data_IF_481407307441
#
_entry.id   IF_481407307441
#
_cell.length_a   1.000
_cell.length_b   1.000
_cell.length_c   1.000
_cell.angle_alpha   90.00
_cell.angle_beta   90.00
_cell.angle_gamma   90.00
#
_symmetry.space_group_name_H-M   'P 1'
#
loop_
_entity.id
_entity.type
_entity.pdbx_description
1 polymer ?
#
# COMPACT_ATOMS: atom_id res chain seq x y z
N UNK A 1 -28.15 26.54 52.53
CA UNK A 1 -27.77 25.41 53.71
C UNK A 1 -26.65 25.23 53.22
N UNK A 2 -25.63 25.28 53.53
CA UNK A 2 -24.59 24.83 54.35
C UNK A 2 -24.12 23.56 53.91
N UNK A 3 -22.94 23.20 54.13
CA UNK A 3 -21.27 23.51 54.06
C UNK A 3 -20.60 22.79 53.79
N UNK A 4 -19.41 23.17 53.41
CA UNK A 4 -18.28 22.76 53.70
C UNK A 4 -17.54 21.66 54.17
N UNK A 5 -15.98 21.01 53.68
CA UNK A 5 -14.99 21.93 53.87
C UNK A 5 -14.16 20.61 53.17
N UNK A 6 -12.86 21.25 52.43
CA UNK A 6 -11.71 20.80 52.17
C UNK A 6 -10.84 21.31 53.55
N UNK A 7 -9.57 20.57 53.36
CA UNK A 7 -8.85 20.51 53.33
C UNK A 7 -7.45 19.23 53.83
N UNK A 8 -6.22 19.80 52.66
CA UNK A 8 -4.53 18.92 53.00
C UNK A 8 -4.27 17.92 52.57
N UNK A 9 -3.40 17.85 51.82
CA UNK A 9 -2.13 18.65 51.51
C UNK A 9 -0.81 17.86 52.01
N UNK A 10 0.40 17.77 50.67
CA UNK A 10 1.14 16.43 50.97
C UNK A 10 1.92 16.29 49.87
N UNK A 11 2.81 17.12 49.48
CA UNK A 11 3.99 16.87 48.90
C UNK A 11 5.21 16.81 48.92
N UNK A 12 6.59 16.59 48.63
CA UNK A 12 7.28 15.06 48.38
C UNK A 12 8.08 14.91 48.86
N UNK A 13 8.89 13.93 48.89
CA UNK A 13 10.37 13.74 49.82
C UNK A 13 11.31 12.92 48.41
N UNK A 14 12.09 13.08 47.65
CA UNK A 14 12.95 12.31 47.26
C UNK A 14 14.19 11.95 48.48
N UNK A 15 14.60 10.56 48.10
CA UNK A 15 15.60 10.17 48.93
C UNK A 15 17.21 10.17 47.67
N UNK A 16 18.37 10.59 47.70
CA UNK A 16 19.48 10.94 48.09
C UNK A 16 20.02 9.38 47.57
N UNK A 17 21.30 9.65 46.84
CA UNK A 17 22.28 8.56 46.09
C UNK A 17 23.01 7.88 47.38
N UNK A 18 22.87 6.56 46.92
CA UNK A 18 24.20 5.93 47.69
C UNK A 18 25.41 5.48 46.90
N UNK A 19 26.57 5.61 47.52
CA UNK A 19 27.52 5.21 47.00
C UNK A 19 28.23 3.70 46.27
N UNK A 20 29.18 3.92 45.18
CA UNK A 20 29.86 2.85 44.93
C UNK A 20 30.62 1.43 45.87
N UNK A 21 30.17 0.07 45.80
CA UNK A 21 30.62 -0.92 46.43
C UNK A 21 31.83 -1.74 45.22
N UNK A 22 32.76 -1.72 45.69
CA UNK A 22 34.01 -2.07 45.40
C UNK A 22 34.05 -3.55 44.70
N UNK A 23 34.42 -3.94 43.84
CA UNK A 23 34.74 -5.02 43.05
C UNK A 23 35.99 -5.99 44.12
N UNK A 24 35.07 -7.61 43.91
CA UNK A 24 36.13 -8.22 44.30
C UNK A 24 36.89 -9.06 43.16
N UNK A 25 38.19 -9.35 43.00
CA UNK A 25 38.45 -10.41 41.84
C UNK A 25 37.97 -11.11 41.63
N UNK A 26 37.59 -11.96 41.21
CA UNK A 26 36.89 -13.78 40.92
C UNK A 26 37.65 -13.98 39.46
N UNK A 27 38.22 -15.28 39.93
CA UNK A 27 39.87 -15.97 38.79
C UNK A 27 39.05 -16.20 37.42
N UNK A 28 39.12 -16.11 36.41
CA UNK A 28 38.47 -16.02 34.79
C UNK A 28 39.29 -18.19 34.78
N UNK A 29 38.17 -18.51 34.61
CA UNK A 29 38.50 -19.79 34.22
C UNK A 29 38.55 -19.70 32.60
N UNK A 30 39.19 -19.98 31.48
CA UNK A 30 39.50 -20.16 29.76
C UNK A 30 37.81 -20.66 29.44
N UNK A 31 36.99 -19.46 28.83
CA UNK A 31 36.17 -19.77 27.72
C UNK A 31 36.55 -20.54 26.76
N UNK A 32 36.33 -22.08 27.08
CA UNK A 32 35.57 -22.55 25.79
C UNK A 32 35.17 -21.82 24.38
N UNK A 33 36.42 -22.82 23.54
CA UNK A 33 36.08 -21.97 21.91
C UNK A 33 34.42 -21.77 22.01
N UNK A 34 33.37 -20.79 20.97
CA UNK A 34 32.98 -20.81 20.43
C UNK A 34 32.46 -21.55 19.43
N UNK A 35 31.83 -22.90 19.01
CA UNK A 35 31.65 -23.78 18.16
C UNK A 35 30.80 -23.19 17.16
N UNK A 36 31.52 -23.32 15.61
CA UNK A 36 30.55 -22.72 14.73
C UNK A 36 29.54 -23.04 15.06
N UNK A 37 28.54 -21.99 14.44
CA UNK A 37 26.93 -22.43 14.55
C UNK A 37 26.76 -23.58 13.70
N UNK A 38 25.73 -24.07 14.83
CA UNK A 38 25.16 -25.70 13.59
C UNK A 38 23.93 -25.15 12.88
N UNK A 39 23.60 -25.98 11.99
CA UNK A 39 22.58 -25.34 11.16
C UNK A 39 21.22 -25.86 12.20
N UNK A 40 20.52 -24.76 12.16
CA UNK A 40 18.81 -25.58 12.86
C UNK A 40 18.47 -26.55 11.85
N UNK A 41 17.71 -27.16 13.29
CA UNK A 41 16.99 -28.68 12.21
C UNK A 41 15.78 -28.20 11.05
N UNK A 42 15.81 -29.23 10.13
CA UNK A 42 14.86 -29.11 9.34
C UNK A 42 13.47 -28.88 9.59
N UNK A 43 13.02 -27.66 9.35
CA UNK A 43 11.60 -27.45 9.12
C UNK A 43 11.37 -25.92 9.93
N UNK A 44 11.96 -25.34 10.42
CA UNK A 44 11.77 -23.64 11.15
C UNK A 44 12.35 -22.55 10.22
N UNK A 45 13.40 -22.92 9.88
CA UNK A 45 14.68 -21.62 9.62
C UNK A 45 15.53 -21.73 8.04
N UNK A 46 14.99 -22.49 7.66
CA UNK A 46 15.70 -22.22 6.20
C UNK A 46 15.48 -20.57 5.44
N UNK A 47 14.70 -19.76 5.17
CA UNK A 47 14.64 -18.67 4.97
C UNK A 47 15.22 -17.88 5.77
N UNK A 48 15.17 -17.90 7.45
CA UNK A 48 15.85 -17.01 7.97
C UNK A 48 17.51 -17.48 7.68
N UNK A 49 18.10 -18.60 7.60
CA UNK A 49 19.06 -19.01 7.53
C UNK A 49 20.03 -18.45 5.86
N UNK A 50 18.86 -18.54 4.78
CA UNK A 50 18.81 -18.23 3.61
C UNK A 50 19.58 -16.24 3.91
N UNK A 51 18.71 -15.93 4.37
CA UNK A 51 18.34 -14.72 4.68
C UNK A 51 20.02 -13.81 5.16
N UNK A 52 19.64 -14.85 6.43
CA UNK A 52 21.43 -13.95 6.89
C UNK A 52 22.34 -14.45 6.49
N UNK A 53 22.61 -15.65 5.12
CA UNK A 53 24.17 -16.24 4.12
C UNK A 53 23.78 -14.70 3.34
N UNK A 54 22.41 -14.44 2.95
CA UNK A 54 22.53 -13.30 1.73
C UNK A 54 22.84 -12.18 2.52
N UNK A 55 22.08 -11.67 3.55
CA UNK A 55 22.53 -10.24 4.28
C UNK A 55 24.13 -9.86 4.14
N UNK A 56 25.15 -10.99 4.71
CA UNK A 56 26.26 -11.10 5.26
C UNK A 56 27.65 -10.89 3.86
N UNK A 57 26.65 -11.76 2.60
CA UNK A 57 27.28 -11.60 1.11
C UNK A 57 26.89 -10.22 0.55
N UNK A 58 25.89 -9.61 0.86
CA UNK A 58 25.21 -8.11 0.53
C UNK A 58 26.00 -7.08 1.42
N UNK A 59 26.16 -7.58 2.89
CA UNK A 59 27.55 -6.10 3.23
C UNK A 59 29.05 -6.74 2.97
N UNK A 60 29.17 -7.41 2.74
CA UNK A 60 30.65 -8.14 2.07
C UNK A 60 30.74 -7.15 1.09
N UNK A 61 29.99 -7.10 -0.14
CA UNK A 61 29.63 -6.48 -1.55
C UNK A 61 29.52 -5.35 -1.58
N UNK A 62 29.18 -4.75 -0.66
CA UNK A 62 29.17 -3.08 -0.50
C UNK A 62 30.17 -2.59 0.26
N UNK A 63 31.36 -3.20 0.88
CA UNK A 63 32.05 -3.26 1.79
C UNK A 63 33.13 -2.93 0.92
N UNK A 64 32.99 -3.79 -0.12
CA UNK A 64 33.92 -4.27 -1.46
C UNK A 64 34.05 -3.21 -2.62
N UNK A 65 32.83 -2.69 -2.46
CA UNK A 65 32.09 -1.84 -3.83
C UNK A 65 32.33 -0.80 -3.01
N UNK A 66 32.21 -0.05 -1.86
CA UNK A 66 32.50 1.32 -1.12
C UNK A 66 34.32 1.53 -1.39
N UNK A 67 35.19 0.19 -1.02
CA UNK A 67 36.44 0.25 -1.09
C UNK A 67 36.92 0.62 -2.71
N UNK A 68 36.56 -0.53 -3.35
CA UNK A 68 36.48 0.10 -4.89
C UNK A 68 36.37 2.25 -5.26
N UNK A 69 35.13 2.51 -4.58
CA UNK A 69 34.98 3.78 -4.87
C UNK A 69 35.88 5.11 -4.07
N UNK A 70 36.24 4.35 -3.01
CA UNK A 70 37.09 5.12 -2.63
C UNK A 70 38.72 5.42 -3.02
N UNK A 71 39.02 4.00 -3.65
CA UNK A 71 40.16 3.98 -4.45
C UNK A 71 40.47 4.48 -5.18
N UNK A 72 38.95 4.58 -6.25
CA UNK A 72 38.92 5.44 -7.81
C UNK A 72 38.70 7.11 -7.81
N UNK A 73 38.75 7.73 -6.47
CA UNK A 73 38.58 8.83 -6.57
C UNK A 73 37.20 9.38 -6.71
N UNK A 74 36.24 8.83 -6.61
CA UNK A 74 35.13 9.69 -7.01
C UNK A 74 34.57 10.23 -5.81
N UNK A 75 34.37 11.89 -6.00
CA UNK A 75 33.32 12.58 -4.99
C UNK A 75 33.34 12.27 -4.26
N UNK A 76 33.27 12.11 -2.51
CA UNK A 76 31.56 11.45 -1.77
C UNK A 76 31.44 12.45 -1.79
N UNK A 77 29.75 12.43 -2.00
CA UNK A 77 28.55 12.72 -2.13
C UNK A 77 28.08 13.00 -0.58
N UNK A 78 28.52 14.25 -0.01
CA UNK A 78 27.84 14.77 1.22
C UNK A 78 26.49 14.96 0.81
N UNK A 79 25.70 14.66 1.75
CA UNK A 79 24.12 14.51 2.19
C UNK A 79 23.87 15.91 2.11
N UNK A 80 24.03 17.08 1.46
CA UNK A 80 23.39 18.42 1.69
C UNK A 80 22.20 18.46 1.34
N UNK A 81 21.36 18.92 1.82
CA UNK A 81 19.90 19.07 1.56
C UNK A 81 19.97 20.55 0.26
N UNK A 82 19.24 19.66 -0.32
CA UNK A 82 18.97 20.23 -1.88
C UNK A 82 18.58 21.19 -1.61
N UNK A 83 18.21 21.91 -0.71
CA UNK A 83 17.47 23.79 -0.31
C UNK A 83 19.35 24.34 -0.24
N UNK A 84 20.23 23.98 1.06
CA UNK A 84 21.03 24.58 1.14
C UNK A 84 22.09 24.72 0.09
N UNK A 85 21.88 23.47 -0.58
CA UNK A 85 22.93 23.64 -2.11
C UNK A 85 22.03 24.60 -3.20
N UNK A 86 21.01 24.93 -3.49
CA UNK A 86 20.11 26.17 -4.48
C UNK A 86 20.51 27.59 -3.25
N UNK A 87 20.49 27.57 -1.93
CA UNK A 87 20.88 29.01 -1.03
C UNK A 87 22.15 29.32 -1.06
N UNK A 88 22.89 28.34 -1.14
CA UNK A 88 24.44 28.80 -1.42
C UNK A 88 25.18 29.03 -3.11
N UNK A 89 24.26 28.65 -3.79
CA UNK A 89 24.30 28.91 -5.38
C UNK A 89 23.77 30.39 -6.05
N UNK A 90 22.61 30.26 -5.39
CA UNK A 90 21.32 31.78 -6.20
C UNK A 90 21.99 33.11 -5.87
N UNK A 91 23.16 33.41 -5.54
CA UNK A 91 24.17 34.41 -5.53
C UNK A 91 24.05 35.14 -6.59
N UNK A 92 23.15 36.02 -7.29
CA UNK A 92 22.81 36.72 -8.36
C UNK A 92 23.26 36.99 -9.66
N UNK A 93 24.05 35.72 -10.04
CA UNK A 93 24.12 35.51 -11.61
C UNK A 93 23.68 34.05 -11.91
N UNK A 94 22.94 33.97 -12.89
CA UNK A 94 22.91 32.59 -13.39
C UNK A 94 24.43 31.76 -14.21
N UNK A 95 24.76 31.28 -14.01
CA UNK A 95 25.97 30.89 -14.26
C UNK A 95 25.57 29.18 -15.24
N UNK A 96 26.77 28.79 -15.82
CA UNK A 96 26.80 27.84 -16.99
C UNK A 96 26.93 26.33 -15.68
N UNK A 97 27.82 26.80 -14.80
CA UNK A 97 27.46 25.74 -13.45
C UNK A 97 26.49 25.40 -13.00
N UNK A 98 25.34 26.44 -12.87
CA UNK A 98 24.37 25.84 -12.13
C UNK A 98 23.04 25.45 -13.65
N UNK A 99 23.55 25.50 -14.60
CA UNK A 99 22.93 24.97 -15.99
C UNK A 99 23.20 23.47 -15.70
N UNK A 100 24.96 22.78 -15.68
CA UNK A 100 25.21 21.60 -15.52
C UNK A 100 24.58 20.90 -14.21
N UNK A 101 24.48 21.96 -13.20
CA UNK A 101 23.99 21.29 -11.51
C UNK A 101 22.34 20.88 -11.81
N UNK A 102 21.73 21.88 -12.79
CA UNK A 102 19.77 21.66 -12.96
C UNK A 102 20.02 20.34 -13.72
N UNK A 103 20.84 20.26 -14.77
CA UNK A 103 20.63 19.53 -16.18
C UNK A 103 21.22 17.78 -14.85
N UNK A 104 22.31 18.00 -13.95
CA UNK A 104 22.58 16.93 -13.71
C UNK A 104 21.29 16.01 -12.57
N UNK A 105 20.89 17.23 -11.64
CA UNK A 105 19.75 16.89 -10.64
C UNK A 105 18.32 16.44 -11.71
N UNK A 106 18.01 16.88 -12.87
CA UNK A 106 16.65 16.29 -13.60
C UNK A 106 17.37 15.09 -14.08
N UNK A 107 18.42 14.91 -14.48
CA UNK A 107 18.92 13.22 -14.71
C UNK A 107 18.96 12.31 -13.57
N UNK A 108 19.13 12.81 -12.32
CA UNK A 108 19.34 11.85 -11.18
C UNK A 108 17.96 11.60 -10.76
N UNK A 109 16.69 12.96 -10.89
CA UNK A 109 15.18 12.54 -10.39
C UNK A 109 14.44 11.87 -11.91
N UNK A 110 15.25 11.71 -12.53
CA UNK A 110 14.65 10.65 -14.04
C UNK A 110 14.95 9.31 -13.73
N UNK A 111 16.11 9.51 -13.56
CA UNK A 111 16.94 7.71 -12.98
C UNK A 111 16.00 7.65 -11.57
N UNK A 112 15.81 8.37 -10.94
CA UNK A 112 15.09 7.89 -9.13
C UNK A 112 13.76 8.00 -9.70
N UNK A 113 13.13 7.85 -10.77
CA UNK A 113 11.54 8.23 -11.35
C UNK A 113 10.37 7.67 -10.05
N UNK A 114 10.47 8.82 -9.14
CA UNK A 114 9.46 8.21 -8.25
C UNK A 114 8.24 8.12 -8.38
N UNK A 115 7.69 8.18 -9.44
CA UNK A 115 6.31 8.15 -9.92
C UNK A 115 6.08 6.97 -10.48
N UNK A 116 6.70 6.40 -12.12
CA UNK A 116 6.77 5.30 -12.45
C UNK A 116 6.99 4.16 -12.01
N UNK A 117 8.08 4.14 -10.67
CA UNK A 117 8.31 2.87 -9.99
C UNK A 117 7.61 2.56 -8.99
N UNK A 118 6.18 3.28 -9.02
CA UNK A 118 4.92 2.93 -8.48
C UNK A 118 3.93 2.69 -9.46
N UNK A 119 4.12 2.04 -10.47
CA UNK A 119 3.35 1.36 -11.57
C UNK A 119 3.84 0.18 -11.85
N UNK A 120 5.44 -0.17 -11.01
CA UNK A 120 5.81 -1.22 -11.22
C UNK A 120 5.75 -2.24 -10.44
N UNK A 121 6.14 -3.74 -10.03
CA UNK A 121 6.02 -4.46 -8.94
C UNK A 121 7.00 -3.79 -7.88
N UNK A 122 7.06 -3.84 -6.86
CA UNK A 122 7.65 -3.62 -5.82
C UNK A 122 8.94 -4.46 -5.80
N UNK A 123 9.73 -4.31 -6.11
CA UNK A 123 11.56 -4.84 -5.72
C UNK A 123 12.31 -4.96 -3.99
N UNK A 124 12.02 -6.62 -4.61
CA UNK A 124 12.26 -7.22 -2.66
C UNK A 124 14.09 -7.02 -2.88
N UNK A 125 14.07 -6.26 -1.47
CA UNK A 125 16.18 -6.22 -1.00
C UNK A 125 16.50 -7.57 -1.22
N UNK A 126 15.46 -8.43 -0.20
CA UNK A 126 15.97 -10.17 0.09
C UNK A 126 15.69 -10.73 -0.59
N UNK A 127 16.19 -12.47 -0.53
CA UNK A 127 15.55 -13.34 -1.31
C UNK A 127 14.30 -13.83 -0.84
N UNK A 128 13.49 -14.20 -1.36
CA UNK A 128 12.39 -14.96 -1.39
C UNK A 128 12.09 -16.32 -1.60
N UNK A 129 10.98 -16.86 -1.66
CA UNK A 129 10.38 -18.23 -2.18
C UNK A 129 9.99 -18.04 -3.61
N UNK A 130 9.25 -16.62 -3.72
CA UNK A 130 9.49 -16.89 -5.76
C UNK A 130 10.98 -16.52 -6.63
N UNK A 131 11.90 -15.96 -6.04
CA UNK A 131 12.71 -15.01 -6.77
C UNK A 131 13.95 -16.35 -6.81
N UNK A 132 14.71 -16.17 -7.93
CA UNK A 132 16.17 -17.40 -7.86
C UNK A 132 16.93 -15.98 -7.19
N UNK A 133 17.04 -15.00 -7.44
CA UNK A 133 18.20 -13.76 -7.46
C UNK A 133 17.46 -12.60 -6.67
N UNK A 134 17.45 -11.67 -6.15
CA UNK A 134 17.54 -10.53 -5.81
C UNK A 134 17.56 -9.06 -6.58
N UNK A 135 17.53 -8.07 -6.20
CA UNK A 135 18.18 -7.04 -7.18
C UNK A 135 19.62 -6.27 -6.80
N UNK A 136 19.82 -6.49 -5.74
CA UNK A 136 20.97 -6.84 -5.16
C UNK A 136 22.33 -7.67 -5.53
N UNK A 137 22.06 -8.85 -5.91
CA UNK A 137 22.28 -9.87 -5.55
C UNK A 137 22.45 -10.89 -7.05
N UNK A 138 23.34 -10.82 -7.92
CA UNK A 138 23.61 -11.65 -8.85
C UNK A 138 24.17 -13.22 -9.08
N UNK A 139 24.87 -13.15 -7.94
CA UNK A 139 25.40 -14.22 -7.73
C UNK A 139 24.38 -15.62 -7.32
N UNK A 140 24.42 -17.04 -8.14
CA UNK A 140 23.08 -17.42 -8.30
C UNK A 140 23.77 -18.85 -7.14
N UNK A 141 23.22 -19.02 -5.74
CA UNK A 141 23.77 -19.89 -5.07
C UNK A 141 22.85 -21.44 -5.36
N UNK A 142 23.95 -22.32 -5.55
CA UNK A 142 23.62 -23.63 -6.12
C UNK A 142 22.19 -24.16 -5.08
N UNK A 143 22.45 -23.69 -3.56
CA UNK A 143 21.73 -24.16 -2.70
C UNK A 143 20.37 -23.78 -3.22
N UNK A 144 20.14 -22.58 -2.90
CA UNK A 144 18.59 -21.57 -2.78
C UNK A 144 18.09 -21.78 -4.70
N UNK A 145 19.05 -22.06 -5.55
CA UNK A 145 18.52 -22.64 -7.18
C UNK A 145 17.79 -24.18 -6.57
N UNK A 146 18.32 -25.45 -5.73
CA UNK A 146 17.36 -26.41 -5.46
C UNK A 146 15.95 -26.18 -4.90
N UNK A 147 16.64 -25.24 -3.60
CA UNK A 147 14.81 -24.60 -3.06
C UNK A 147 14.17 -23.96 -3.82
N UNK A 148 14.30 -22.98 -4.83
CA UNK A 148 13.45 -22.40 -6.05
C UNK A 148 13.42 -23.97 -7.12
N UNK A 149 13.66 -24.53 -7.74
CA UNK A 149 13.23 -25.35 -8.21
C UNK A 149 12.21 -26.35 -7.61
N UNK A 150 12.44 -26.66 -6.26
CA UNK A 150 11.51 -27.62 -5.71
C UNK A 150 10.28 -26.90 -5.28
N UNK A 151 10.45 -25.12 -5.32
CA UNK A 151 9.13 -24.25 -4.59
C UNK A 151 8.18 -24.34 -6.19
N UNK A 152 8.89 -24.23 -7.47
CA UNK A 152 8.55 -24.12 -8.99
C UNK A 152 7.59 -25.74 -9.00
N UNK A 153 7.80 -26.65 -8.51
CA UNK A 153 7.42 -28.02 -8.90
C UNK A 153 6.12 -28.26 -7.83
N UNK A 154 6.12 -27.82 -6.78
CA UNK A 154 5.09 -27.87 -5.27
C UNK A 154 3.90 -26.30 -6.43
N UNK A 155 4.09 -25.47 -6.48
CA UNK A 155 3.70 -24.12 -7.36
C UNK A 155 2.71 -24.65 -8.36
N UNK A 156 3.49 -25.08 -9.41
CA UNK A 156 3.01 -25.67 -10.61
C UNK A 156 2.11 -26.89 -11.00
N UNK A 157 2.98 -27.89 -10.00
CA UNK A 157 2.57 -29.33 -10.11
C UNK A 157 1.16 -29.37 -9.23
N UNK A 158 1.14 -28.94 -7.62
CA UNK A 158 0.25 -29.01 -7.06
C UNK A 158 -1.04 -27.85 -6.61
N UNK A 159 0.08 -27.04 -6.34
CA UNK A 159 -0.66 -25.50 -5.91
C UNK A 159 -1.72 -25.47 -7.18
N UNK A 160 -1.26 -25.39 -8.36
CA UNK A 160 -2.18 -24.59 -9.69
C UNK A 160 -3.22 -25.40 -9.82
N UNK A 161 -3.02 -26.57 -9.70
CA UNK A 161 -4.32 -27.33 -10.55
C UNK A 161 -5.83 -27.60 -9.44
N UNK A 162 -4.97 -27.35 -8.17
CA UNK A 162 -5.90 -26.97 -6.53
C UNK A 162 -6.80 -25.99 -7.03
N UNK A 163 -6.00 -24.87 -6.98
CA UNK A 163 -6.59 -23.67 -6.95
C UNK A 163 -7.49 -23.42 -7.63
N UNK A 164 -6.72 -23.58 -8.94
CA UNK A 164 -8.00 -23.40 -10.32
C UNK A 164 -9.17 -24.36 -10.76
N UNK A 165 -9.40 -25.84 -9.94
CA UNK A 165 -10.62 -26.01 -9.45
C UNK A 165 -10.97 -25.76 -8.56
N UNK A 166 -10.46 -25.30 -7.19
CA UNK A 166 -11.18 -24.38 -6.22
C UNK A 166 -11.79 -22.98 -6.86
N UNK A 167 -11.02 -22.30 -7.81
CA UNK A 167 -11.48 -20.89 -8.30
C UNK A 167 -12.68 -21.15 -9.11
N UNK A 168 -13.18 -22.02 -10.17
CA UNK A 168 -13.85 -22.66 -10.89
C UNK A 168 -15.05 -23.13 -9.83
N UNK A 169 -14.90 -23.73 -8.53
CA UNK A 169 -16.03 -24.20 -8.11
C UNK A 169 -16.75 -22.92 -7.04
N UNK A 170 -15.67 -21.80 -6.81
CA UNK A 170 -16.02 -21.07 -6.07
C UNK A 170 -16.83 -20.23 -7.02
N UNK A 171 -16.73 -19.83 -8.55
CA UNK A 171 -17.30 -19.30 -9.63
C UNK A 171 -18.92 -19.96 -9.44
N UNK A 172 -18.67 -20.86 -9.88
CA UNK A 172 -20.17 -21.46 -9.95
C UNK A 172 -20.91 -21.74 -8.60
N UNK A 173 -20.50 -21.79 -7.60
CA UNK A 173 -21.21 -21.73 -6.48
C UNK A 173 -21.74 -20.30 -6.64
N UNK A 174 -21.43 -19.51 -6.88
CA UNK A 174 -21.91 -17.77 -6.75
C UNK A 174 -22.66 -17.52 -7.66
N UNK A 175 -22.28 -18.04 -9.06
CA UNK A 175 -23.73 -18.22 -10.04
C UNK A 175 -25.43 -18.66 -9.82
N UNK A 176 -24.77 -20.07 -9.02
CA UNK A 176 -25.87 -20.93 -9.16
C UNK A 176 -26.21 -20.08 -7.93
N UNK A 177 -25.81 -19.76 -6.95
CA UNK A 177 -26.18 -19.67 -5.29
C UNK A 177 -26.99 -18.09 -5.86
N UNK A 178 -26.42 -17.03 -6.76
CA UNK A 178 -27.12 -16.10 -6.99
C UNK A 178 -28.75 -16.40 -7.88
N UNK A 179 -28.26 -16.91 -8.34
CA UNK A 179 -29.46 -17.45 -9.47
C UNK A 179 -30.86 -18.01 -8.52
N UNK A 180 -30.14 -18.95 -7.59
CA UNK A 180 -31.23 -19.49 -6.46
C UNK A 180 -32.14 -18.13 -5.49
N UNK A 181 -31.35 -17.08 -4.95
CA UNK A 181 -31.29 -15.89 -4.17
C UNK A 181 -32.14 -14.80 -5.35
N UNK A 182 -31.85 -15.14 -6.38
CA UNK A 182 -32.53 -14.06 -7.46
C UNK A 182 -34.22 -14.42 -7.46
N UNK A 183 -34.74 -15.39 -7.24
CA UNK A 183 -35.91 -16.14 -7.42
C UNK A 183 -36.91 -15.34 -5.78
N UNK A 184 -36.32 -15.09 -4.91
CA UNK A 184 -36.85 -14.71 -3.86
C UNK A 184 -37.26 -13.43 -3.87
N UNK A 185 -38.68 -13.12 -3.32
CA UNK A 185 -38.86 -12.13 -3.43
C UNK A 185 -38.49 -10.79 -2.68
N UNK A 186 -38.32 -9.28 -2.98
CA UNK A 186 -37.62 -8.31 -2.15
C UNK A 186 -37.85 -8.17 -0.97
N UNK A 187 -36.83 -8.53 -0.08
CA UNK A 187 -37.24 -8.02 0.93
C UNK A 187 -35.80 -8.55 2.26
N UNK A 188 -35.96 -8.28 3.42
CA UNK A 188 -34.92 -8.75 4.32
C UNK A 188 -34.30 -10.11 4.17
N UNK A 189 -35.16 -11.30 3.72
CA UNK A 189 -34.48 -12.55 3.71
C UNK A 189 -33.10 -12.35 2.85
N UNK A 190 -33.98 -12.17 1.39
CA UNK A 190 -33.48 -11.65 0.22
C UNK A 190 -31.73 -11.50 0.36
N UNK A 191 -31.88 -9.82 1.21
CA UNK A 191 -30.69 -9.30 1.61
C UNK A 191 -30.11 -9.94 2.32
N UNK A 192 -30.31 -10.15 3.08
CA UNK A 192 -29.49 -11.54 4.10
C UNK A 192 -28.71 -12.36 3.23
N UNK A 193 -29.65 -12.99 2.79
CA UNK A 193 -28.87 -14.63 1.39
C UNK A 193 -28.11 -14.00 0.88
N UNK A 194 -28.37 -13.26 0.45
CA UNK A 194 -27.46 -12.11 -1.22
C UNK A 194 -26.06 -11.72 0.16
N UNK A 195 -26.32 -10.78 1.02
CA UNK A 195 -24.89 -11.22 1.75
C UNK A 195 -23.85 -12.16 2.25
N UNK A 196 -25.31 -13.29 2.86
CA UNK A 196 -24.40 -14.50 2.68
C UNK A 196 -23.52 -15.16 1.66
N UNK A 197 -24.09 -15.44 0.91
CA UNK A 197 -23.84 -15.85 -0.78
C UNK A 197 -22.73 -15.29 -0.96
N UNK A 198 -22.13 -13.81 -1.01
CA UNK A 198 -21.53 -12.58 -1.55
C UNK A 198 -20.21 -12.64 -0.43
N UNK A 199 -20.29 -12.61 0.47
CA UNK A 199 -19.14 -13.25 1.99
C UNK A 199 -18.31 -14.31 1.75
N UNK A 200 -19.34 -15.46 1.46
CA UNK A 200 -18.80 -16.88 1.28
C UNK A 200 -18.28 -16.81 0.47
N UNK A 201 -18.77 -16.61 -1.06
CA UNK A 201 -17.86 -16.55 -2.51
C UNK A 201 -16.66 -16.12 -2.04
N UNK A 202 -17.52 -14.60 -1.59
CA UNK A 202 -15.94 -13.62 -1.52
C UNK A 202 -14.56 -14.16 -0.93
N UNK A 203 -15.03 -15.12 0.60
CA UNK A 203 -14.03 -15.53 1.82
C UNK A 203 -13.29 -17.05 0.68
N UNK A 204 -13.72 -17.39 0.06
CA UNK A 204 -13.43 -18.74 -0.60
C UNK A 204 -12.25 -18.33 -1.92
N UNK A 205 -12.91 -16.90 -3.14
CA UNK A 205 -11.84 -16.77 -3.51
C UNK A 205 -10.97 -16.18 -2.98
N UNK A 206 -10.46 -15.56 -1.62
CA UNK A 206 -9.20 -15.54 -0.87
C UNK A 206 -8.46 -16.59 -0.99
N UNK A 207 -9.18 -17.56 -0.07
CA UNK A 207 -8.77 -18.81 0.19
C UNK A 207 -8.38 -19.52 -0.94
N UNK A 208 -8.85 -19.78 -2.31
CA UNK A 208 -8.33 -20.13 -3.48
C UNK A 208 -6.81 -19.69 -4.18
N UNK A 209 -6.29 -18.38 -3.42
CA UNK A 209 -4.89 -18.06 -3.79
C UNK A 209 -4.17 -17.83 -2.06
N UNK A 210 -4.53 -19.07 -1.33
CA UNK A 210 -3.80 -19.36 -0.23
C UNK A 210 -4.11 -17.80 0.44
N UNK A 211 -5.09 -16.83 0.37
CA UNK A 211 -4.96 -15.63 0.97
C UNK A 211 -4.87 -15.40 2.59
N UNK A 212 -4.17 -15.20 3.28
CA UNK A 212 -4.08 -14.95 4.90
C UNK A 212 -4.57 -13.40 4.79
N UNK A 213 -5.58 -13.44 5.32
CA UNK A 213 -5.95 -11.63 5.79
C UNK A 213 -5.87 -11.77 7.02
N UNK A 214 -5.20 -10.74 7.49
CA UNK A 214 -5.83 -10.17 9.09
C UNK A 214 -6.49 -8.52 9.21
N UNK A 215 -7.63 -8.40 9.73
CA UNK A 215 -8.07 -7.50 9.73
C UNK A 215 -7.97 -6.62 11.51
N UNK A 216 -8.07 -5.82 11.67
CA UNK A 216 -7.33 -4.91 12.41
C UNK A 216 -8.30 -3.94 12.76
N UNK A 217 -8.76 -3.67 13.77
CA UNK A 217 -9.90 -2.60 14.41
C UNK A 217 -11.22 -2.74 13.79
N UNK A 218 -11.52 -3.63 13.57
CA UNK A 218 -13.39 -4.23 13.21
C UNK A 218 -14.10 -3.28 14.01
N UNK A 219 -14.16 -2.66 15.24
CA UNK A 219 -14.64 -1.80 15.18
C UNK A 219 -15.34 -0.51 14.47
N UNK A 220 -14.05 -0.17 14.10
CA UNK A 220 -14.46 0.88 12.82
C UNK A 220 -14.78 0.84 11.74
N UNK A 221 -15.48 -0.57 11.20
CA UNK A 221 -15.58 -1.21 9.90
C UNK A 221 -17.29 -0.41 9.23
N UNK A 222 -16.90 -0.09 8.04
CA UNK A 222 -18.42 0.89 7.61
C UNK A 222 -19.08 0.22 8.07
N UNK A 223 -20.03 1.39 8.12
CA UNK A 223 -21.59 1.52 8.64
C UNK A 223 -22.40 1.45 7.41
N UNK A 224 -23.54 0.82 7.13
CA UNK A 224 -25.02 1.18 6.11
C UNK A 224 -24.91 2.85 6.24
N UNK A 225 -25.45 3.27 4.74
CA UNK A 225 -25.48 4.33 4.49
C UNK A 225 -24.17 5.70 4.70
N UNK A 226 -22.77 5.01 4.96
CA UNK A 226 -21.48 5.25 4.76
C UNK A 226 -20.67 4.98 3.65
N UNK A 227 -19.83 5.98 3.53
CA UNK A 227 -18.58 5.54 2.54
C UNK A 227 -17.26 5.09 2.58
N UNK A 228 -16.93 3.80 2.48
CA UNK A 228 -15.68 3.36 3.03
C UNK A 228 -14.51 3.84 1.57
N UNK A 229 -13.67 4.45 1.94
CA UNK A 229 -12.71 4.36 1.59
C UNK A 229 -11.28 4.23 1.41
N UNK A 230 -10.65 3.14 0.56
CA UNK A 230 -9.63 2.71 0.45
C UNK A 230 -8.61 3.03 -0.42
N UNK A 231 -7.17 2.43 -0.16
CA UNK A 231 -6.03 2.68 -1.58
C UNK A 231 -6.35 1.43 -1.80
N UNK A 232 -5.57 1.52 -3.62
CA UNK A 232 -5.79 0.27 -4.41
C UNK A 232 -4.87 -0.10 -5.05
N UNK A 233 -4.69 -1.57 -4.49
CA UNK A 233 -3.57 -2.33 -4.84
C UNK A 233 -3.69 -3.13 -6.31
N UNK A 234 -4.60 -3.72 -5.88
CA UNK A 234 -5.39 -5.17 -6.31
C UNK A 234 -6.88 -5.14 -6.69
N UNK A 235 -7.19 -5.64 -7.42
CA UNK A 235 -8.61 -6.50 -7.85
C UNK A 235 -9.09 -7.08 -6.75
N UNK A 236 -8.28 -7.81 -6.15
CA UNK A 236 -8.24 -8.67 -4.68
C UNK A 236 -9.18 -7.25 -3.74
N UNK A 237 -8.58 -5.86 -3.25
CA UNK A 237 -9.32 -5.47 -2.83
C UNK A 237 -10.56 -5.97 -2.34
N UNK A 238 -11.13 -6.17 -3.61
CA UNK A 238 -12.49 -6.08 -3.60
C UNK A 238 -13.11 -6.86 -3.13
N UNK A 239 -12.40 -8.17 -2.68
CA UNK A 239 -12.65 -9.51 -2.75
C UNK A 239 -12.26 -9.69 -1.04
N UNK A 240 -11.25 -9.39 -0.78
CA UNK A 240 -10.92 -9.16 0.45
C UNK A 240 -11.43 -8.53 1.75
N UNK A 241 -12.09 -7.45 1.38
CA UNK A 241 -12.86 -6.27 1.77
C UNK A 241 -14.33 -6.79 1.49
N UNK A 242 -15.26 -7.75 0.80
CA UNK A 242 -16.45 -7.98 0.97
C UNK A 242 -16.28 -9.69 1.67
N UNK A 243 -14.89 -9.84 2.11
CA UNK A 243 -14.73 -11.47 2.94
C UNK A 243 -15.11 -10.78 4.27
N UNK A 244 -14.77 -9.79 4.37
CA UNK A 244 -15.37 -9.29 6.02
C UNK A 244 -16.44 -8.21 6.24
N UNK A 245 -17.04 -8.16 5.02
CA UNK A 245 -18.43 -7.18 5.00
C UNK A 245 -19.26 -6.74 3.62
N UNK A 246 -20.18 -6.42 3.46
CA UNK A 246 -21.18 -6.49 2.41
C UNK A 246 -20.88 -5.18 2.18
N UNK A 247 -20.72 -5.04 0.23
CA UNK A 247 -20.57 -3.45 -0.21
C UNK A 247 -21.29 -3.08 -1.16
N UNK A 248 -21.74 -1.97 -1.22
CA UNK A 248 -22.07 -1.87 -2.69
C UNK A 248 -21.10 -0.74 -3.91
N UNK A 249 -20.38 -1.69 -4.49
CA UNK A 249 -19.66 -1.39 -5.38
C UNK A 249 -19.70 -0.48 -6.52
N UNK A 250 -18.86 0.33 -7.02
CA UNK A 250 -19.52 1.53 -7.42
C UNK A 250 -18.05 0.89 -8.87
N UNK A 251 -18.40 0.77 -9.93
CA UNK A 251 -17.71 0.12 -11.06
C UNK A 251 -18.18 0.52 -12.26
N UNK A 252 -17.23 0.12 -13.35
CA UNK A 252 -17.33 0.19 -14.55
C UNK A 252 -18.54 -1.28 -15.04
N UNK A 253 -19.02 -1.27 -16.04
CA UNK A 253 -19.77 -2.55 -17.00
C UNK A 253 -18.27 -2.98 -17.03
N UNK A 254 -18.09 -4.58 -17.08
CA UNK A 254 -17.83 -5.20 -17.79
C UNK A 254 -18.14 -6.53 -18.57
N UNK A 255 -17.66 -6.45 -20.11
CA UNK A 255 -17.81 -7.73 -20.36
C UNK A 255 -17.02 -9.69 -19.89
N UNK A 256 -17.28 -10.28 -20.82
CA UNK A 256 -16.87 -11.52 -20.08
C UNK A 256 -16.99 -12.37 -18.84
N UNK A 257 -15.83 -12.76 -18.33
CA UNK A 257 -16.00 -13.90 -17.26
C UNK A 257 -16.36 -12.71 -16.15
N UNK A 258 -15.39 -11.62 -15.91
CA UNK A 258 -16.38 -10.67 -14.78
C UNK A 258 -17.42 -10.01 -15.15
N UNK A 259 -18.05 -9.72 -16.54
CA UNK A 259 -19.22 -9.33 -16.52
C UNK A 259 -19.98 -10.22 -16.30
N UNK A 260 -20.03 -11.88 -16.02
CA UNK A 260 -20.65 -12.86 -15.87
C UNK A 260 -21.01 -12.78 -13.66
N UNK A 261 -19.73 -12.55 -13.19
CA UNK A 261 -19.50 -12.22 -12.03
C UNK A 261 -20.23 -11.48 -11.72
N UNK A 262 -20.19 -9.86 -12.61
CA UNK A 262 -20.72 -8.75 -12.06
C UNK A 262 -22.03 -8.58 -11.75
N UNK A 263 -22.47 -9.42 -12.97
CA UNK A 263 -23.85 -9.36 -13.54
C UNK A 263 -25.10 -10.67 -11.95
N UNK A 264 -23.97 -11.67 -11.44
CA UNK A 264 -24.42 -12.71 -10.28
C UNK A 264 -24.42 -11.40 -8.95
N UNK A 265 -23.64 -10.71 -8.82
CA UNK A 265 -23.53 -10.12 -7.58
C UNK A 265 -24.57 -9.04 -7.94
N UNK A 266 -24.88 -8.50 -9.14
CA UNK A 266 -26.05 -7.03 -9.49
C UNK A 266 -27.14 -8.02 -9.19
N UNK A 267 -27.37 -9.02 -9.04
CA UNK A 267 -29.04 -9.96 -8.93
C UNK A 267 -29.15 -10.00 -7.60
N UNK A 268 -27.92 -10.08 -6.63
CA UNK A 268 -27.80 -9.94 -5.11
C UNK A 268 -27.93 -8.96 -4.21
N UNK A 269 -27.30 -7.93 -4.87
CA UNK A 269 -26.73 -6.85 -4.08
C UNK A 269 -27.26 -5.36 -4.60
N UNK A 270 -27.19 -4.42 -3.96
CA UNK A 270 -27.26 -3.19 -4.23
C UNK A 270 -26.23 -2.33 -4.91
N UNK A 271 -25.33 -2.50 -6.03
CA UNK A 271 -24.51 -2.24 -6.75
C UNK A 271 -24.66 -0.95 -7.74
N UNK A 272 -23.55 -0.04 -7.47
CA UNK A 272 -24.04 0.92 -8.68
C UNK A 272 -23.14 1.40 -9.78
N UNK A 273 -23.38 0.53 -10.80
CA UNK A 273 -22.83 0.45 -11.97
C UNK A 273 -22.79 1.34 -13.02
N UNK A 274 -21.53 1.49 -13.44
CA UNK A 274 -22.23 2.85 -14.87
C UNK A 274 -21.42 2.49 -16.40
N UNK A 275 -22.33 2.74 -16.98
CA UNK A 275 -21.60 2.55 -18.54
C UNK A 275 -20.47 3.25 -18.67
N UNK A 276 -19.34 3.06 -19.68
CA UNK A 276 -18.50 3.76 -19.92
C UNK A 276 -18.43 5.55 -20.41
N UNK A 277 -19.63 6.10 -20.73
CA UNK A 277 -20.14 6.97 -20.98
C UNK A 277 -20.38 7.72 -20.10
N UNK A 278 -21.45 6.73 -19.25
CA UNK A 278 -21.83 7.92 -18.04
C UNK A 278 -20.66 8.29 -16.88
N UNK A 279 -19.73 7.41 -16.94
CA UNK A 279 -18.35 7.64 -15.99
C UNK A 279 -17.48 9.14 -16.79
N UNK A 280 -17.81 9.49 -17.65
CA UNK A 280 -17.54 10.97 -18.07
C UNK A 280 -18.48 11.45 -17.70
N UNK A 281 -19.68 11.51 -17.23
CA UNK A 281 -20.14 12.51 -16.39
C UNK A 281 -20.35 12.65 -15.24
N UNK A 282 -19.42 13.10 -14.68
CA UNK A 282 -18.87 13.32 -13.19
C UNK A 282 -19.88 13.54 -12.09
N UNK A 283 -21.22 14.70 -12.64
CA UNK A 283 -22.24 15.31 -12.43
C UNK A 283 -23.26 14.02 -11.72
N UNK A 284 -23.58 12.85 -13.07
CA UNK A 284 -24.52 12.27 -12.77
C UNK A 284 -23.93 11.03 -11.44
N UNK A 285 -22.32 10.57 -11.44
CA UNK A 285 -22.16 9.81 -10.42
C UNK A 285 -22.02 10.01 -9.31
N UNK A 286 -21.66 11.53 -9.28
CA UNK A 286 -21.86 12.39 -7.73
C UNK A 286 -23.26 12.26 -7.17
N UNK A 287 -24.27 12.50 -8.22
CA UNK A 287 -25.92 12.15 -8.26
C UNK A 287 -26.18 11.09 -7.52
N UNK A 288 -25.56 10.21 -7.63
CA UNK A 288 -26.30 8.45 -8.07
C UNK A 288 -25.60 8.02 -6.58
N UNK A 289 -24.04 8.32 -6.38
CA UNK A 289 -23.82 8.27 -5.23
C UNK A 289 -24.12 8.85 -4.10
N UNK A 290 -24.83 9.84 -4.37
CA UNK A 290 -26.09 11.00 -2.91
C UNK A 290 -27.01 10.56 -2.35
N UNK A 291 -27.86 10.21 -3.40
CA UNK A 291 -28.87 9.44 -3.64
C UNK A 291 -28.83 7.99 -2.84
N UNK A 292 -27.52 7.65 -2.96
CA UNK A 292 -27.48 6.49 -2.51
C UNK A 292 -27.75 6.30 -0.96
N UNK A 293 -26.27 7.16 -0.18
CA UNK A 293 -25.91 6.88 0.73
C UNK A 293 -27.04 7.77 1.59
N UNK A 294 -27.88 8.57 1.10
CA UNK A 294 -28.97 9.38 1.61
C UNK A 294 -30.01 7.67 1.87
N UNK A 295 -30.21 6.68 1.59
CA UNK A 295 -30.32 5.91 2.16
C UNK A 295 -29.93 5.11 3.31
N UNK A 296 -30.19 5.28 4.57
CA UNK A 296 -29.42 4.58 5.53
C UNK A 296 -29.45 3.08 5.49
N UNK A 297 -30.87 2.12 4.90
CA UNK A 297 -30.80 1.03 5.09
C UNK A 297 -29.82 0.59 3.59
N UNK A 298 -29.15 1.02 2.89
CA UNK A 298 -28.23 0.56 1.92
C UNK A 298 -26.93 0.25 2.41
N UNK A 299 -26.48 -0.92 2.32
CA UNK A 299 -25.18 -1.20 1.97
C UNK A 299 -23.99 -0.51 2.03
N UNK A 300 -22.99 -0.03 2.92
CA UNK A 300 -21.76 0.88 2.89
C UNK A 300 -21.43 0.75 1.20
N UNK A 301 -21.05 2.40 0.41
CA UNK A 301 -20.55 2.16 -0.64
C UNK A 301 -18.90 2.19 -0.49
N UNK A 302 -18.17 1.38 -1.27
CA UNK A 302 -16.68 1.02 -1.40
C UNK A 302 -16.49 1.50 -2.57
N UNK A 303 -15.47 2.66 -2.51
CA UNK A 303 -14.68 3.71 -3.48
C UNK A 303 -13.03 3.77 -3.38
N UNK A 304 -12.64 3.14 -4.35
CA UNK A 304 -11.25 3.88 -4.56
C UNK A 304 -11.21 4.87 -4.97
N UNK A 305 -10.40 5.94 -4.46
CA UNK A 305 -10.77 7.13 -5.19
C UNK A 305 -9.30 7.45 -5.82
N UNK A 306 -8.25 6.91 -6.29
CA UNK A 306 -6.81 7.15 -7.27
C UNK A 306 -7.51 6.09 -7.99
N UNK A 307 -8.48 5.54 -8.66
CA UNK A 307 -9.40 5.00 -9.78
C UNK A 307 -7.80 4.12 -10.38
N UNK A 308 -7.03 3.82 -10.36
CA UNK A 308 -5.90 2.67 -10.81
C UNK A 308 -5.20 1.76 -9.50
N UNK A 309 -5.20 0.90 -10.07
CA UNK A 309 -3.82 -0.07 -8.90
C UNK A 309 -2.67 0.95 -9.16
N UNK A 310 -1.92 0.94 -7.93
CA UNK A 310 -0.77 2.00 -7.71
C UNK A 310 0.04 0.45 -6.64
N UNK A 311 1.18 0.45 -6.54
CA UNK A 311 2.14 -0.41 -5.93
C UNK A 311 2.03 -0.21 -4.45
N UNK A 312 1.83 -1.12 -3.76
CA UNK A 312 1.95 -1.26 -2.37
C UNK A 312 2.66 -0.26 -1.39
N UNK A 313 3.48 0.34 -2.33
CA UNK A 313 4.91 1.54 -0.99
C UNK A 313 4.17 2.66 -1.11
N UNK A 314 3.17 3.59 -2.03
CA UNK A 314 2.59 4.58 -1.59
C UNK A 314 1.38 4.37 -2.30
N UNK A 315 0.37 5.70 -1.46
CA UNK A 315 -0.85 6.17 -2.40
C UNK A 315 -0.88 7.65 -2.52
N UNK A 316 -1.37 7.61 -4.14
CA UNK A 316 -1.40 8.65 -4.54
C UNK A 316 -2.91 9.58 -4.47
N UNK A 317 -2.96 10.69 -5.27
CA UNK A 317 -4.09 11.55 -5.28
C UNK A 317 -5.54 10.40 -5.22
N UNK A 318 -6.07 11.50 -4.05
CA UNK A 318 -7.37 10.73 -4.09
C UNK A 318 -8.48 11.68 -4.67
N UNK A 319 -9.02 11.34 -5.52
CA UNK A 319 -9.91 11.99 -6.38
C UNK A 319 -11.18 13.18 -5.57
N UNK A 320 -11.18 14.09 -5.80
CA UNK A 320 -12.26 14.59 -4.47
C UNK A 320 -13.76 14.59 -4.82
N UNK A 321 -13.69 13.93 -6.11
CA UNK A 321 -15.38 13.20 -6.78
C UNK A 321 -15.89 12.77 -5.81
N UNK A 322 -15.74 11.86 -4.30
CA UNK A 322 -16.15 10.86 -3.56
C UNK A 322 -15.95 11.59 -1.93
N UNK A 323 -15.30 12.48 -2.15
CA UNK A 323 -15.84 13.91 -0.81
C UNK A 323 -16.76 14.92 -1.16
N UNK A 324 -17.20 15.17 -2.42
CA UNK A 324 -17.81 16.22 -2.46
C UNK A 324 -19.09 15.57 -2.20
N UNK A 325 -19.82 14.70 -2.09
CA UNK A 325 -21.26 13.93 -2.12
C UNK A 325 -21.80 14.26 -0.27
N UNK A 326 -20.47 14.29 0.57
CA UNK A 326 -20.41 14.46 2.07
C UNK A 326 -20.96 12.97 2.56
N UNK A 327 -21.30 13.19 4.20
CA UNK A 327 -21.17 12.00 4.75
C UNK A 327 -19.92 11.42 5.16
N UNK A 328 -20.57 10.03 6.00
CA UNK A 328 -19.20 9.96 6.82
C UNK A 328 -18.29 8.97 6.23
N UNK A 329 -17.29 9.18 5.87
CA UNK A 329 -16.10 8.55 5.50
C UNK A 329 -15.35 7.42 6.66
N UNK A 330 -15.03 5.82 6.00
CA UNK A 330 -14.82 5.36 6.82
C UNK A 330 -13.52 4.80 6.02
N UNK A 331 -11.90 5.26 6.84
CA UNK A 331 -10.92 4.92 5.93
C UNK A 331 -10.25 3.76 6.30
N UNK A 332 -9.71 2.96 5.06
CA UNK A 332 -9.41 1.72 5.49
C UNK A 332 -7.99 1.47 4.79
N UNK A 333 -6.71 1.04 4.82
CA UNK A 333 -5.88 0.65 4.68
C UNK A 333 -5.27 -0.46 4.66
N UNK A 334 -5.04 -0.60 3.08
CA UNK A 334 -4.56 -2.54 2.92
C UNK A 334 -2.99 -2.80 2.26
N UNK A 335 -2.74 -3.41 3.01
CA UNK A 335 -0.95 -3.81 2.70
C UNK A 335 -1.00 -5.20 2.45
N UNK A 336 -0.51 -5.51 1.46
CA UNK A 336 0.19 -6.68 0.99
C UNK A 336 1.93 -6.78 1.52
N UNK A 337 1.90 -8.04 1.48
CA UNK A 337 3.34 -8.15 2.14
C UNK A 337 3.51 -9.49 0.46
N UNK A 338 4.56 -8.68 -0.57
CA UNK A 338 5.29 -9.51 -1.22
C UNK A 338 6.03 -10.08 -1.91
N UNK A 339 6.55 -10.64 -0.50
CA UNK A 339 7.25 -12.03 0.09
C UNK A 339 7.27 -13.05 -0.66
N UNK A 340 5.60 -13.54 -0.52
CA UNK A 340 5.25 -14.82 -1.09
C UNK A 340 4.35 -14.76 -2.45
N UNK A 341 3.88 -13.40 -2.32
CA UNK A 341 3.18 -13.51 -3.76
C UNK A 341 2.79 -11.51 -4.13
N UNK A 342 3.40 -11.35 -5.28
CA UNK A 342 2.66 -9.96 -5.61
C UNK A 342 1.44 -9.64 -6.05
N UNK A 343 0.48 -8.83 -5.27
CA UNK A 343 -0.54 -9.11 -5.70
C UNK A 343 -0.92 -7.31 -6.10
N UNK A 344 0.03 -6.90 -6.87
CA UNK A 344 0.00 -5.60 -7.06
C UNK A 344 -0.45 -6.10 -8.84
N UNK A 345 -1.46 -5.17 -9.47
CA UNK A 345 -1.92 -5.35 -10.87
C UNK A 345 -1.34 -4.06 -11.78
N UNK A 346 -0.22 -4.93 -12.37
CA UNK A 346 -0.03 -3.89 -13.63
C UNK A 346 -0.61 -4.22 -14.79
N UNK A 347 -1.49 -3.15 -14.59
CA UNK A 347 -2.40 -3.45 -15.62
C UNK A 347 -1.77 -2.37 -17.39
N UNK A 348 -1.04 -2.13 -17.18
CA UNK A 348 -0.28 -1.69 -18.64
C UNK A 348 0.53 -2.66 -19.18
N UNK A 349 0.81 -3.56 -18.25
CA UNK A 349 1.81 -4.45 -18.91
C UNK A 349 1.28 -5.76 -19.12
N UNK A 350 0.55 -6.44 -17.93
CA UNK A 350 -0.29 -7.41 -18.20
C UNK A 350 -1.94 -7.48 -18.39
N UNK A 351 -2.03 -8.32 -18.80
CA UNK A 351 -3.58 -8.93 -18.89
C UNK A 351 -4.32 -9.64 -17.92
N UNK A 352 -5.61 -9.05 -17.33
CA UNK A 352 -6.26 -9.61 -16.52
C UNK A 352 -5.94 -11.43 -15.99
N UNK A 353 -5.82 -12.22 -17.51
CA UNK A 353 -5.30 -13.45 -17.17
C UNK A 353 -4.04 -13.57 -17.19
N UNK A 354 -2.92 -13.12 -17.74
CA UNK A 354 -1.94 -13.24 -17.09
C UNK A 354 -1.76 -12.77 -15.37
N UNK A 355 -2.52 -11.82 -14.95
CA UNK A 355 -2.40 -11.20 -13.49
C UNK A 355 -3.11 -12.49 -12.94
N UNK A 356 -4.10 -13.01 -12.77
CA UNK A 356 -4.52 -14.06 -12.88
C UNK A 356 -3.88 -15.17 -12.57
N UNK A 357 -3.14 -15.59 -13.44
CA UNK A 357 -2.42 -17.02 -13.70
C UNK A 357 -1.21 -16.70 -12.67
N UNK A 358 -0.42 -15.63 -12.33
CA UNK A 358 0.57 -15.33 -11.43
C UNK A 358 0.15 -14.94 -10.16
N UNK A 359 -1.18 -14.62 -9.67
CA UNK A 359 -1.97 -15.49 -8.43
C UNK A 359 -1.98 -16.50 -7.98
N UNK A 360 -2.39 -17.42 -9.25
CA UNK A 360 -2.77 -18.39 -8.77
C UNK A 360 -1.41 -19.17 -8.40
N UNK A 361 -0.52 -19.04 -9.13
CA UNK A 361 1.17 -19.27 -9.46
C UNK A 361 2.08 -18.97 -8.19
N UNK A 362 1.37 -18.18 -7.37
CA UNK A 362 2.05 -17.57 -6.32
C UNK A 362 2.12 -18.51 -5.24
N UNK A 363 3.06 -18.25 -4.12
CA UNK A 363 2.38 -18.98 -2.95
C UNK A 363 1.37 -18.52 -1.94
N UNK A 364 1.50 -18.19 -1.50
CA UNK A 364 0.36 -17.07 -0.63
C UNK A 364 0.19 -15.29 -0.97
N UNK A 365 -0.90 -15.28 -0.80
CA UNK A 365 -1.64 -13.66 -0.82
C UNK A 365 -1.56 -13.27 0.87
N UNK A 366 -0.62 -12.60 1.27
CA UNK A 366 -0.80 -12.19 2.95
C UNK A 366 -1.02 -10.71 2.72
N UNK A 367 -2.23 -10.39 3.53
CA UNK A 367 -3.14 -8.61 3.27
C UNK A 367 -3.20 -8.29 4.69
N UNK A 368 -2.81 -7.08 5.14
CA UNK A 368 -3.17 -6.38 6.53
C UNK A 368 -4.31 -5.85 6.33
N UNK A 369 -5.21 -5.46 6.59
CA UNK A 369 -6.27 -4.83 6.21
C UNK A 369 -6.63 -3.93 8.00
N UNK A 370 -6.73 -2.53 8.45
CA UNK A 370 -7.13 -1.59 9.55
C UNK A 370 -8.15 -0.69 9.09
N UNK A 371 -9.14 -1.14 9.72
CA UNK A 371 -10.29 0.10 9.76
C UNK A 371 -9.65 1.30 10.37
N UNK A 372 -9.91 2.34 9.83
CA UNK A 372 -9.83 3.72 10.98
C UNK A 372 -11.20 3.98 10.95
N UNK A 373 -10.41 5.09 12.25
CA UNK A 373 -12.10 5.37 12.42
C UNK A 373 -12.73 6.30 11.28
N UNK A 374 -14.07 6.47 12.13
CA UNK A 374 -14.70 7.44 10.73
C UNK A 374 -14.40 8.65 11.00
N UNK A 375 -14.21 9.60 9.55
CA UNK A 375 -13.72 10.81 9.50
C UNK A 375 -15.10 11.59 8.79
N UNK A 376 -15.42 12.84 8.92
CA UNK A 376 -16.32 14.05 8.36
C UNK A 376 -15.92 14.70 8.38
N UNK A 377 -15.67 15.42 7.21
CA UNK A 377 -15.97 16.52 6.50
C UNK A 377 -15.87 17.82 7.60
N UNK A 378 -15.14 18.64 7.93
CA UNK A 378 -14.42 19.70 8.95
C UNK A 378 -15.43 21.26 8.19
N UNK A 379 -15.99 22.27 9.34
CA UNK A 379 -16.13 23.15 8.44
C UNK A 379 -15.17 24.21 8.39
N UNK A 380 -15.33 24.45 7.38
CA UNK A 380 -14.29 25.46 5.73
C UNK A 380 -13.57 24.57 5.29
N UNK A 381 -13.37 22.95 5.39
CA UNK A 381 -12.81 22.20 4.76
C UNK A 381 -13.31 21.93 3.32
N UNK A 382 -12.38 22.26 2.18
CA UNK A 382 -12.82 21.85 0.94
C UNK A 382 -12.65 20.68 0.85
N UNK A 383 -13.03 19.82 -0.57
CA UNK A 383 -13.28 18.28 -0.55
C UNK A 383 -11.71 18.02 -1.09
N UNK A 384 -10.72 18.85 -1.20
CA UNK A 384 -9.30 18.16 -1.48
C UNK A 384 -8.50 18.30 -0.22
N UNK A 385 -9.06 18.99 0.61
CA UNK A 385 -8.44 18.66 2.02
C UNK A 385 -8.80 17.71 2.74
N UNK A 386 -10.14 17.74 2.82
CA UNK A 386 -10.55 16.14 3.29
C UNK A 386 -9.91 15.17 2.56
N UNK A 387 -10.37 14.90 1.55
CA UNK A 387 -9.38 13.83 0.83
C UNK A 387 -8.27 13.51 1.09
N UNK A 388 -7.55 14.52 0.92
CA UNK A 388 -5.43 14.49 1.46
C UNK A 388 -5.72 14.35 3.17
N UNK A 389 -6.68 14.79 4.16
CA UNK A 389 -6.26 14.32 5.06
C UNK A 389 -6.90 12.68 5.28
N UNK A 390 -7.58 12.08 4.98
CA UNK A 390 -8.27 10.79 4.85
C UNK A 390 -6.96 10.17 4.03
N UNK A 391 -6.36 10.62 3.27
CA UNK A 391 -5.39 9.89 2.63
C UNK A 391 -4.39 9.55 3.35
N UNK A 392 -3.59 10.83 4.00
CA UNK A 392 -2.68 10.52 5.01
C UNK A 392 -2.90 9.67 6.17
N UNK A 393 -4.17 9.64 6.59
CA UNK A 393 -4.42 8.91 7.64
C UNK A 393 -4.50 7.11 7.23
N UNK A 394 -5.11 6.84 5.81
CA UNK A 394 -4.28 5.72 5.34
C UNK A 394 -2.88 5.35 5.16
N UNK A 395 -2.04 6.14 4.34
CA UNK A 395 -0.89 6.13 3.73
C UNK A 395 -0.17 6.08 5.23
N UNK A 396 -0.20 6.61 6.38
CA UNK A 396 0.35 6.42 7.69
C UNK A 396 -0.03 5.61 8.60
N UNK A 397 -1.08 4.57 8.00
CA UNK A 397 -1.50 3.30 8.82
C UNK A 397 -0.93 2.72 8.06
N UNK A 398 -0.82 2.36 6.74
CA UNK A 398 -0.05 1.59 5.51
C UNK A 398 1.39 1.51 5.83
N UNK A 399 1.92 2.15 6.57
CA UNK A 399 3.44 2.91 6.23
C UNK A 399 3.73 2.67 4.54
N UNK A 400 3.00 3.26 4.25
CA UNK A 400 2.99 3.83 2.67
C UNK A 400 3.46 5.81 2.40
N UNK A 401 4.26 5.81 1.45
CA UNK A 401 4.45 7.52 1.18
C UNK A 401 3.30 7.68 0.51
N UNK A 402 2.81 9.43 0.87
CA UNK A 402 1.94 9.80 0.69
C UNK A 402 2.48 10.81 -0.56
N UNK A 403 1.81 9.73 -1.86
CA UNK A 403 2.20 11.10 -3.14
C UNK A 403 1.07 12.41 -4.08
N UNK A 404 1.52 13.60 -4.22
CA UNK A 404 0.15 14.18 -4.92
C UNK A 404 0.09 14.01 -6.39
N UNK A 405 0.75 12.84 -6.75
CA UNK A 405 0.76 12.60 -8.17
C UNK A 405 -0.69 11.77 -8.94
N UNK A 406 -1.59 11.98 -9.57
CA UNK A 406 -2.68 11.77 -10.15
C UNK A 406 -2.10 10.51 -10.78
N UNK A 407 -3.19 9.38 -10.07
CA UNK A 407 -2.86 7.45 -10.67
C UNK A 407 -2.98 7.74 -11.91
N UNK A 408 -3.79 8.69 -12.80
CA UNK A 408 -4.11 8.31 -14.22
C UNK A 408 -2.65 8.92 -14.91
N UNK A 409 -1.51 9.08 -14.40
CA UNK A 409 -0.37 9.07 -15.09
C UNK A 409 -0.07 7.81 -15.66
N UNK A 410 -0.22 6.73 -15.10
CA UNK A 410 0.32 5.42 -15.00
C UNK A 410 -0.63 5.20 -16.74
N UNK A 411 -1.18 5.61 -17.58
CA UNK A 411 -1.76 5.99 -19.04
C UNK A 411 -1.82 7.18 -19.83
N UNK A 412 -1.79 7.98 -19.16
CA UNK A 412 -1.76 9.91 -19.94
C UNK A 412 -0.19 10.26 -19.33
N UNK A 413 -0.03 10.88 -20.32
CA UNK A 413 0.89 11.94 -20.04
C UNK A 413 0.63 12.73 -19.09
N UNK A 414 1.43 13.42 -18.57
CA UNK A 414 1.40 14.65 -17.65
C UNK A 414 1.10 15.99 -18.69
N UNK A 415 -0.20 16.25 -18.20
CA UNK A 415 -0.66 17.75 -18.55
C UNK A 415 0.31 18.72 -18.77
N UNK A 416 0.58 19.58 -19.32
CA UNK A 416 1.57 20.94 -19.64
C UNK A 416 1.28 21.71 -18.66
N UNK A 417 -0.22 21.95 -18.55
CA UNK A 417 -0.44 23.15 -17.73
C UNK A 417 0.17 22.63 -16.71
N UNK A 418 0.18 21.73 -15.43
CA UNK A 418 0.49 21.17 -14.53
C UNK A 418 1.84 20.95 -14.41
N UNK A 419 2.60 20.75 -15.28
CA UNK A 419 3.96 21.25 -15.49
C UNK A 419 4.70 22.61 -15.17
N UNK A 420 3.60 23.35 -15.95
CA UNK A 420 4.09 24.72 -15.82
C UNK A 420 3.32 25.24 -14.51
N UNK A 421 2.39 24.88 -13.84
CA UNK A 421 2.13 24.70 -11.98
C UNK A 421 3.64 24.37 -11.37
N UNK A 422 3.90 23.26 -11.96
CA UNK A 422 5.01 22.98 -10.88
C UNK A 422 6.20 23.87 -11.28
N UNK A 423 6.52 23.97 -12.33
CA UNK A 423 7.56 24.88 -12.67
C UNK A 423 7.44 26.09 -11.52
N UNK A 424 6.38 26.76 -11.58
CA UNK A 424 6.06 28.04 -11.36
C UNK A 424 6.40 27.67 -9.20
N UNK A 425 5.99 26.98 -8.69
CA UNK A 425 6.27 27.05 -7.38
C UNK A 425 7.29 26.70 -7.30
N UNK A 426 8.31 25.71 -8.10
CA UNK A 426 9.40 25.76 -8.51
C UNK A 426 10.33 27.14 -7.98
N UNK A 427 10.00 27.98 -9.01
CA UNK A 427 10.73 29.09 -9.33
C UNK A 427 10.66 30.14 -8.20
N UNK A 428 9.37 29.77 -7.55
CA UNK A 428 8.76 31.01 -6.06
C UNK A 428 9.55 30.76 -5.18
N UNK A 429 10.31 29.14 -4.89
CA UNK A 429 10.66 28.54 -3.80
C UNK A 429 12.38 29.15 -3.86
N UNK A 430 13.27 29.17 -4.90
CA UNK A 430 14.43 29.54 -5.43
C UNK A 430 14.46 30.59 -5.35
N UNK A 431 13.27 32.12 -5.71
CA UNK A 431 13.64 33.18 -5.34
C UNK A 431 13.01 33.40 -4.07
N UNK A 432 12.24 33.29 -3.71
CA UNK A 432 12.03 33.55 -1.79
C UNK A 432 13.27 33.14 -1.16
N UNK A 433 13.91 31.53 -1.10
CA UNK A 433 15.36 31.63 -0.78
C UNK A 433 16.52 32.37 -1.10
N UNK A 434 16.45 32.80 -2.41
CA UNK A 434 17.34 33.92 -2.98
C UNK A 434 17.47 35.34 -2.30
N UNK A 435 16.00 35.77 -2.01
CA UNK A 435 16.03 37.03 -1.21
C UNK A 435 16.04 36.68 -0.24
N UNK A 436 16.43 36.02 1.04
CA UNK A 436 16.70 35.49 2.59
C UNK A 436 18.04 35.66 2.16
N UNK A 437 18.94 35.19 1.51
CA UNK A 437 20.25 36.08 1.23
C UNK A 437 20.99 36.99 1.30
N UNK A 438 20.16 37.75 0.57
CA UNK A 438 20.71 39.30 0.30
C UNK A 438 20.43 40.62 1.36
N UNK A 439 19.74 39.90 2.58
CA UNK A 439 19.51 41.03 4.07
C UNK A 439 20.68 40.98 4.88
N UNK A 440 21.14 40.52 4.73
CA UNK A 440 22.44 40.47 5.74
C UNK A 440 23.74 40.83 5.10
N UNK A 441 23.90 40.88 3.80
CA UNK A 441 25.32 41.72 3.26
C UNK A 441 25.40 43.28 2.78
N UNK A 442 25.36 43.93 3.98
CA UNK A 442 25.60 45.40 4.07
C UNK A 442 25.95 46.06 5.40
#
# INVERSE_FOLDING_TARGET
>A
MAGRAAPHGGSPQRPLAAAPRRARAGTARPRRDAGSPQPPAPGRNVERWATLQIEEGVKKQKALALENLISTGIIQRDETPMEEEIAGRCQGCFSLADVMYFSKKGCEAVAEDEVTRRFSSEELVSWNLLSRTNANLHRVSWQLTVVWVIGILIRYCLLLPFRVCLSVFSILLLVLASMVVGQFPNGRVKGWLSNQVQMICATLGVRCLSGLVHFHNRENRPQQGGICVANHTSPLDVLILVSDGCYSLVGQAHGGLLGLIQKSCMRTGQHVVFERSEMKDRHLVRKKIREHIADKAKLPILIFPEGTCINNTSVMMFKKGSFEVGGTIHPVAIKYDPRFGDAFWNSTKHSMMTYTFNLLTSWAIVCNVWYLPPMVQEEEEDAVHFANRVKAAIAARGGMSVLPWDGGLKRKKVKESFKEEQQKKYCQIVIENGSVGNGNAC
#
